data_IF_384987308153
#
_entry.id   IF_384987308153
#
_cell.length_a   1.000
_cell.length_b   1.000
_cell.length_c   1.000
_cell.angle_alpha   90.00
_cell.angle_beta   90.00
_cell.angle_gamma   90.00
#
_symmetry.space_group_name_H-M   'P 1'
#
loop_
_entity.id
_entity.type
_entity.pdbx_description
1 polymer ?
#
# COMPACT_ATOMS: atom_id res chain seq x y z
N UNK A 1 -18.85 2.37 -10.74
CA UNK A 1 -19.82 3.69 -10.97
C UNK A 1 -21.30 3.06 -9.76
N UNK A 2 -21.58 2.12 -9.64
CA UNK A 2 -22.26 1.48 -8.55
C UNK A 2 -21.34 2.17 -7.54
N UNK A 3 -20.65 1.70 -6.60
CA UNK A 3 -19.70 1.73 -5.43
C UNK A 3 -19.52 3.28 -5.12
N UNK A 4 -19.21 4.49 -6.44
CA UNK A 4 -19.41 5.47 -6.18
C UNK A 4 -20.69 6.40 -5.79
N UNK A 5 -21.68 5.38 -6.48
CA UNK A 5 -23.19 6.26 -5.96
C UNK A 5 -23.42 5.90 -4.59
N UNK A 6 -22.85 4.73 -4.05
CA UNK A 6 -22.90 4.18 -3.10
C UNK A 6 -22.36 5.06 -1.59
N UNK A 7 -20.88 5.15 -2.31
CA UNK A 7 -19.95 6.19 -1.54
C UNK A 7 -20.54 7.47 -1.30
N UNK A 8 -21.06 8.26 -2.48
CA UNK A 8 -21.47 9.65 -2.62
C UNK A 8 -22.95 9.58 -1.33
N UNK A 9 -23.73 8.42 -1.46
CA UNK A 9 -24.60 8.23 -0.66
C UNK A 9 -24.41 8.03 0.93
N UNK A 10 -23.22 7.80 1.43
CA UNK A 10 -22.84 7.58 2.52
C UNK A 10 -22.90 6.27 3.14
N UNK A 11 -23.11 5.54 2.14
CA UNK A 11 -22.86 3.69 2.64
C UNK A 11 -22.42 2.76 2.17
N UNK A 12 -21.01 3.64 2.67
CA UNK A 12 -19.79 2.93 2.42
C UNK A 12 -19.70 1.91 3.44
N UNK A 13 -20.32 1.36 4.81
CA UNK A 13 -20.59 0.01 5.12
C UNK A 13 -21.22 -1.02 4.58
N UNK A 14 -22.40 -0.54 3.66
CA UNK A 14 -22.73 -1.54 2.47
C UNK A 14 -22.05 -2.36 1.44
N UNK A 15 -21.03 -1.45 0.75
CA UNK A 15 -20.02 -0.92 0.01
C UNK A 15 -18.98 -2.00 0.15
N UNK A 16 -18.38 -1.98 2.09
CA UNK A 16 -17.60 -2.44 1.93
C UNK A 16 -17.89 -4.06 2.19
N UNK A 17 -18.82 -4.25 2.96
CA UNK A 17 -19.59 -5.27 3.12
C UNK A 17 -19.76 -6.20 1.98
N UNK A 18 -20.64 -5.79 0.59
CA UNK A 18 -20.39 -6.58 -0.58
C UNK A 18 -19.25 -7.03 -1.09
N UNK A 19 -17.88 -6.02 -1.14
CA UNK A 19 -16.49 -6.48 -1.62
C UNK A 19 -16.01 -7.48 -0.35
N UNK A 20 -16.49 -7.29 0.66
CA UNK A 20 -15.85 -8.84 1.59
C UNK A 20 -16.40 -9.55 1.33
N UNK A 21 -17.72 -9.93 1.47
CA UNK A 21 -18.56 -11.35 0.49
C UNK A 21 -18.07 -11.76 -0.84
N UNK A 22 -17.67 -10.55 -1.79
CA UNK A 22 -17.02 -10.98 -3.32
C UNK A 22 -15.75 -11.74 -2.94
N UNK A 23 -14.93 -11.18 -1.93
CA UNK A 23 -13.92 -12.13 -1.97
C UNK A 23 -13.85 -13.05 -1.10
N UNK A 24 -14.75 -13.81 -0.17
CA UNK A 24 -14.72 -14.39 0.17
C UNK A 24 -15.95 -15.74 -0.62
N UNK A 25 -16.83 -15.48 -1.48
CA UNK A 25 -17.78 -15.82 -2.68
C UNK A 25 -16.40 -16.01 -3.74
N UNK A 26 -15.54 -15.16 -4.27
CA UNK A 26 -14.39 -15.55 -4.95
C UNK A 26 -13.48 -16.98 -4.73
N UNK A 27 -12.93 -17.00 -3.25
CA UNK A 27 -12.00 -18.03 -3.03
C UNK A 27 -13.08 -19.62 -2.62
N UNK A 28 -14.11 -19.49 -1.88
CA UNK A 28 -14.85 -20.61 -2.29
C UNK A 28 -15.14 -21.08 -3.56
N UNK A 29 -16.09 -20.61 -4.62
CA UNK A 29 -16.32 -20.24 -5.69
C UNK A 29 -15.03 -21.16 -6.66
N UNK A 30 -13.78 -20.79 -6.28
CA UNK A 30 -12.58 -21.00 -7.13
C UNK A 30 -11.79 -22.02 -6.64
N UNK A 31 -12.15 -22.78 -5.12
CA UNK A 31 -12.17 -23.71 -4.79
C UNK A 31 -12.87 -24.81 -4.81
N UNK A 32 -13.88 -24.57 -5.21
CA UNK A 32 -15.30 -25.61 -5.38
C UNK A 32 -14.99 -25.99 -7.04
N UNK A 33 -14.50 -25.02 -7.69
CA UNK A 33 -14.42 -25.21 -9.29
C UNK A 33 -13.17 -26.14 -9.32
N UNK A 34 -11.91 -25.38 -8.39
CA UNK A 34 -10.72 -26.63 -8.73
C UNK A 34 -10.90 -27.85 -8.31
N UNK A 35 -11.70 -28.54 -7.24
CA UNK A 35 -12.14 -29.63 -6.90
C UNK A 35 -12.65 -30.44 -8.25
N UNK A 36 -13.43 -29.50 -9.33
CA UNK A 36 -14.20 -30.38 -10.27
C UNK A 36 -13.46 -30.00 -11.62
N UNK A 37 -12.34 -29.02 -12.18
CA UNK A 37 -11.57 -28.77 -13.15
C UNK A 37 -10.73 -29.96 -13.79
N UNK A 38 -10.47 -30.02 -14.68
CA UNK A 38 -9.93 -31.26 -15.38
C UNK A 38 -8.27 -31.16 -14.54
N UNK A 39 -7.40 -32.05 -14.82
CA UNK A 39 -5.99 -31.99 -14.11
C UNK A 39 -5.17 -31.05 -15.21
N UNK A 40 -4.33 -30.28 -14.23
CA UNK A 40 -3.27 -29.27 -15.31
C UNK A 40 -3.61 -28.02 -15.10
N UNK A 41 -2.73 -27.40 -15.52
CA UNK A 41 -2.56 -25.98 -15.52
C UNK A 41 -3.77 -24.70 -16.20
N UNK A 42 -4.05 -25.27 -17.06
CA UNK A 42 -5.46 -24.58 -17.59
C UNK A 42 -7.05 -25.01 -17.07
N UNK A 43 -7.01 -26.17 -16.47
CA UNK A 43 -7.94 -26.28 -15.36
C UNK A 43 -8.44 -25.85 -14.43
N UNK A 44 -6.70 -25.39 -13.52
CA UNK A 44 -6.53 -24.64 -12.68
C UNK A 44 -6.92 -23.18 -12.59
N UNK A 45 -6.21 -22.23 -14.04
CA UNK A 45 -6.86 -21.42 -14.34
C UNK A 45 -8.57 -21.24 -14.98
N UNK A 46 -8.65 -22.06 -15.21
CA UNK A 46 -10.40 -22.12 -15.76
C UNK A 46 -11.08 -22.11 -14.15
N UNK A 47 -10.86 -22.36 -13.28
CA UNK A 47 -11.46 -22.59 -12.11
C UNK A 47 -11.25 -21.29 -11.45
N UNK A 48 -9.95 -20.55 -11.32
CA UNK A 48 -9.58 -19.37 -10.78
C UNK A 48 -10.37 -17.92 -11.47
N UNK A 49 -10.23 -18.23 -12.78
CA UNK A 49 -10.82 -16.83 -13.29
C UNK A 49 -12.67 -17.35 -13.75
N UNK A 50 -13.05 -18.44 -13.60
CA UNK A 50 -14.59 -18.27 -13.40
C UNK A 50 -15.04 -18.19 -12.10
N UNK A 51 -13.73 -18.93 -10.61
CA UNK A 51 -14.53 -18.15 -9.45
C UNK A 51 -14.80 -16.74 -9.36
N UNK A 52 -13.86 -15.41 -9.86
CA UNK A 52 -13.47 -14.48 -10.13
C UNK A 52 -14.94 -13.82 -10.55
N UNK A 53 -15.21 -14.42 -11.46
CA UNK A 53 -15.85 -14.15 -13.02
C UNK A 53 -17.57 -13.97 -11.70
N UNK A 54 -17.67 -15.27 -11.33
CA UNK A 54 -18.88 -15.31 -10.77
C UNK A 54 -19.03 -14.64 -9.71
N UNK A 55 -18.13 -14.36 -8.91
CA UNK A 55 -18.12 -13.74 -8.15
C UNK A 55 -18.73 -12.06 -8.08
N UNK A 56 -17.82 -11.59 -8.94
CA UNK A 56 -17.79 -10.30 -9.59
C UNK A 56 -19.16 -10.26 -10.19
N UNK A 57 -19.99 -11.07 -10.45
CA UNK A 57 -20.98 -10.76 -11.16
C UNK A 57 -22.15 -10.88 -9.74
N UNK A 58 -21.82 -11.60 -9.10
CA UNK A 58 -22.69 -11.65 -7.84
C UNK A 58 -22.48 -10.07 -7.20
N UNK A 59 -21.32 -9.44 -7.01
CA UNK A 59 -21.22 -8.68 -6.45
C UNK A 59 -22.24 -7.35 -6.77
N UNK A 60 -21.94 -7.29 -8.18
CA UNK A 60 -22.50 -5.90 -9.17
C UNK A 60 -23.78 -6.19 -8.89
N UNK A 61 -24.43 -7.81 -9.54
CA UNK A 61 -26.02 -7.42 -9.27
C UNK A 61 -26.78 -7.14 -7.58
N UNK A 62 -25.72 -7.29 -6.50
CA UNK A 62 -26.34 -6.88 -4.91
C UNK A 62 -26.17 -5.88 -5.30
N UNK A 63 -24.69 -5.12 -5.72
CA UNK A 63 -24.76 -3.06 -5.78
C UNK A 63 -25.67 -2.76 -6.87
N UNK A 64 -26.58 -3.50 -7.89
CA UNK A 64 -27.52 -2.95 -9.08
C UNK A 64 -28.67 -2.64 -7.92
N UNK A 65 -28.94 -3.98 -6.76
CA UNK A 65 -29.92 -3.75 -6.18
C UNK A 65 -30.17 -2.68 -5.21
N UNK A 66 -29.06 -2.14 -4.55
CA UNK A 66 -28.95 -1.37 -3.30
C UNK A 66 -29.63 -0.03 -4.42
N UNK A 67 -28.63 0.14 -5.71
CA UNK A 67 -28.73 1.31 -6.45
C UNK A 67 -29.94 1.47 -6.82
N UNK A 68 -30.99 0.71 -7.18
CA UNK A 68 -32.29 0.39 -7.61
C UNK A 68 -33.27 0.57 -6.32
N UNK A 69 -32.72 0.20 -5.02
CA UNK A 69 -33.78 0.77 -3.93
C UNK A 69 -33.05 2.00 -3.83
N UNK A 70 -32.49 2.55 -4.11
CA UNK A 70 -31.50 4.05 -3.52
C UNK A 70 -32.97 4.76 -4.60
N UNK A 71 -33.12 4.81 -5.59
CA UNK A 71 -34.47 5.26 -6.63
C UNK A 71 -35.54 5.16 -6.08
N UNK A 72 -36.35 4.43 -5.41
CA UNK A 72 -37.61 4.15 -4.95
C UNK A 72 -37.93 5.11 -4.05
N UNK A 73 -38.91 5.98 -4.72
CA UNK A 73 -39.44 6.96 -3.89
C UNK A 73 -38.79 8.44 -3.97
N UNK A 74 -37.84 8.91 -4.64
CA UNK A 74 -36.99 9.66 -5.26
C UNK A 74 -37.45 10.07 -6.65
N UNK A 75 -38.49 11.40 -6.23
CA UNK A 75 -38.68 12.23 -7.56
C UNK A 75 -37.41 12.49 -8.60
N UNK A 76 -37.30 12.69 -9.46
CA UNK A 76 -36.79 12.91 -10.38
C UNK A 76 -36.57 14.41 -10.24
N UNK A 77 -35.49 15.06 -9.58
CA UNK A 77 -35.00 16.23 -9.66
C UNK A 77 -34.36 16.53 -11.04
N UNK A 78 -34.64 17.72 -11.26
CA UNK A 78 -34.39 18.39 -12.84
C UNK A 78 -32.35 18.08 -12.29
N UNK A 79 -31.46 17.61 -13.13
CA UNK A 79 -30.40 17.74 -13.22
C UNK A 79 -30.35 19.22 -13.55
N UNK A 80 -28.84 19.28 -12.76
CA UNK A 80 -28.80 21.23 -13.19
C UNK A 80 -27.98 21.27 -14.29
N UNK A 81 -28.08 22.18 -15.26
CA UNK A 81 -27.53 22.28 -16.65
C UNK A 81 -26.26 22.33 -16.59
N UNK A 82 -25.38 21.37 -17.90
CA UNK A 82 -24.37 21.26 -17.98
C UNK A 82 -23.65 20.00 -17.32
N UNK A 83 -24.71 19.76 -16.50
CA UNK A 83 -23.37 18.47 -15.57
C UNK A 83 -22.70 16.84 -15.95
N UNK A 84 -23.43 17.02 -17.17
CA UNK A 84 -23.60 15.72 -17.83
C UNK A 84 -21.49 16.66 -18.43
N UNK A 85 -21.55 17.48 -19.27
CA UNK A 85 -20.33 18.32 -19.23
C UNK A 85 -19.41 18.58 -18.53
N UNK A 86 -19.41 18.70 -17.28
CA UNK A 86 -18.59 18.55 -16.03
C UNK A 86 -18.16 17.38 -15.22
N UNK A 87 -19.29 16.29 -15.34
CA UNK A 87 -18.65 15.32 -15.23
C UNK A 87 -17.70 14.68 -16.15
N UNK A 88 -18.17 14.37 -17.42
CA UNK A 88 -17.43 14.27 -18.34
C UNK A 88 -15.98 14.94 -18.66
N UNK A 89 -16.14 16.23 -18.10
CA UNK A 89 -14.33 16.62 -18.09
C UNK A 89 -13.97 16.47 -16.89
N UNK A 90 -14.25 16.20 -15.94
CA UNK A 90 -13.06 15.55 -14.85
C UNK A 90 -13.10 14.25 -15.03
N UNK A 91 -14.45 13.31 -15.27
CA UNK A 91 -13.95 11.88 -15.74
C UNK A 91 -13.23 11.56 -16.87
N UNK A 92 -13.03 12.11 -17.93
CA UNK A 92 -12.50 11.30 -19.07
C UNK A 92 -11.25 11.75 -19.22
N UNK A 93 -9.80 12.37 -18.56
CA UNK A 93 -9.06 12.42 -18.43
C UNK A 93 -8.16 11.87 -17.24
N UNK A 94 -9.34 11.43 -16.08
CA UNK A 94 -8.87 10.23 -15.19
C UNK A 94 -9.26 9.07 -15.65
N UNK A 95 -10.05 8.85 -16.28
CA UNK A 95 -10.20 7.49 -17.29
C UNK A 95 -9.15 6.83 -18.12
N UNK A 96 -9.10 8.22 -18.76
CA UNK A 96 -7.67 8.15 -19.72
C UNK A 96 -6.77 7.57 -19.21
N UNK A 97 -6.43 8.32 -17.87
CA UNK A 97 -5.28 8.31 -17.23
C UNK A 97 -5.12 6.40 -16.29
N UNK A 98 -6.23 6.35 -16.03
CA UNK A 98 -6.15 4.57 -15.54
C UNK A 98 -5.92 3.67 -16.11
N UNK A 99 -6.89 4.06 -17.75
CA UNK A 99 -6.49 3.30 -18.73
C UNK A 99 -4.89 2.75 -19.49
N UNK A 100 -4.20 4.41 -19.44
CA UNK A 100 -3.26 3.92 -19.68
C UNK A 100 -2.02 3.55 -18.51
N UNK A 101 -2.38 3.84 -17.27
CA UNK A 101 -1.47 3.04 -15.91
C UNK A 101 -1.84 1.30 -16.56
N UNK A 102 -3.09 0.86 -16.78
CA UNK A 102 -3.67 -0.55 -16.90
C UNK A 102 -2.49 -0.76 -17.82
N UNK A 103 -2.44 -0.38 -19.15
CA UNK A 103 -1.52 -0.71 -20.22
C UNK A 103 -0.12 -0.87 -20.16
N UNK A 104 0.09 0.28 -19.38
CA UNK A 104 1.53 0.22 -18.42
C UNK A 104 1.99 -1.11 -18.00
N UNK A 105 0.97 -1.14 -16.85
CA UNK A 105 1.22 -2.52 -16.12
C UNK A 105 1.31 -4.06 -16.85
N UNK A 106 -0.08 -3.93 -17.99
CA UNK A 106 -0.21 -5.17 -18.89
C UNK A 106 1.61 -5.34 -19.75
N UNK A 107 2.04 -4.11 -20.27
CA UNK A 107 3.43 -4.36 -20.96
C UNK A 107 4.48 -4.74 -19.88
N UNK A 108 4.36 -3.94 -19.05
CA UNK A 108 5.47 -4.87 -17.64
C UNK A 108 5.30 -6.32 -17.14
N UNK A 109 3.71 -6.28 -17.14
CA UNK A 109 4.25 -8.16 -16.69
C UNK A 109 4.14 -9.13 -18.08
N UNK A 110 4.32 -8.51 -19.38
CA UNK A 110 4.45 -9.40 -20.88
C UNK A 110 6.42 -9.11 -20.53
N UNK A 111 6.66 -7.93 -20.53
CA UNK A 111 8.22 -7.74 -20.08
C UNK A 111 9.11 -8.42 -19.58
N UNK A 112 8.73 -9.19 -17.84
CA UNK A 112 9.40 -10.08 -17.09
C UNK A 112 9.55 -10.61 -17.85
N UNK A 113 8.43 -11.50 -18.27
CA UNK A 113 9.08 -13.24 -18.91
C UNK A 113 9.96 -13.36 -20.10
N UNK A 114 9.88 -12.37 -20.69
CA UNK A 114 10.50 -11.84 -22.06
C UNK A 114 12.00 -11.19 -21.37
N UNK A 115 12.29 -10.42 -20.85
CA UNK A 115 13.59 -9.95 -20.08
C UNK A 115 14.53 -11.51 -19.65
N UNK A 116 13.50 -11.76 -18.86
CA UNK A 116 14.48 -13.16 -17.90
C UNK A 116 15.10 -14.09 -18.64
N UNK A 117 14.03 -14.48 -19.82
CA UNK A 117 14.37 -15.27 -20.72
C UNK A 117 15.98 -14.58 -21.51
N UNK A 118 15.98 -13.50 -21.87
CA UNK A 118 17.02 -13.66 -22.48
C UNK A 118 17.91 -12.98 -21.58
N UNK A 119 18.00 -13.26 -20.38
CA UNK A 119 19.01 -12.79 -19.23
C UNK A 119 20.00 -14.33 -18.79
N UNK A 120 19.64 -15.56 -19.77
CA UNK A 120 20.02 -16.25 -19.70
C UNK A 120 19.38 -17.61 -18.79
N UNK A 121 18.25 -16.58 -18.26
CA UNK A 121 17.97 -17.99 -17.25
C UNK A 121 16.95 -18.58 -17.96
N UNK A 122 16.95 -20.31 -17.33
CA UNK A 122 16.00 -20.94 -18.27
C UNK A 122 14.46 -20.40 -17.79
N UNK A 123 13.60 -20.31 -18.90
CA UNK A 123 12.23 -19.66 -18.49
C UNK A 123 11.43 -19.95 -17.63
N UNK A 124 11.66 -21.34 -16.96
CA UNK A 124 11.06 -21.94 -15.90
C UNK A 124 11.57 -21.39 -14.53
N UNK A 125 13.14 -21.23 -14.58
CA UNK A 125 13.41 -20.51 -13.61
C UNK A 125 13.12 -19.24 -13.35
N UNK A 126 13.11 -18.73 -14.02
CA UNK A 126 13.06 -17.22 -14.37
C UNK A 126 11.54 -16.76 -13.99
N UNK A 127 10.44 -17.61 -14.25
CA UNK A 127 9.33 -17.30 -14.02
C UNK A 127 9.04 -18.08 -12.68
N UNK A 128 9.47 -19.18 -11.95
CA UNK A 128 9.20 -19.37 -10.74
C UNK A 128 9.92 -18.45 -9.86
N UNK A 129 10.88 -17.53 -9.92
CA UNK A 129 11.62 -16.62 -9.34
C UNK A 129 10.65 -15.17 -9.32
N UNK A 130 9.98 -15.10 -10.48
CA UNK A 130 8.79 -14.26 -10.73
C UNK A 130 7.81 -14.27 -9.83
N UNK A 131 7.52 -15.38 -10.02
CA UNK A 131 6.46 -16.23 -8.99
C UNK A 131 6.47 -16.31 -7.52
N UNK A 132 7.55 -16.61 -7.09
CA UNK A 132 8.08 -16.53 -5.71
C UNK A 132 8.03 -15.25 -5.35
N UNK A 133 8.39 -14.09 -6.20
CA UNK A 133 8.06 -12.84 -5.57
C UNK A 133 7.27 -11.87 -5.68
N UNK A 134 6.13 -12.19 -6.57
CA UNK A 134 4.87 -11.80 -6.54
C UNK A 134 3.76 -12.73 -6.11
N UNK A 135 3.75 -14.33 -5.93
CA UNK A 135 2.59 -14.83 -5.47
C UNK A 135 3.19 -15.08 -3.56
N UNK A 136 4.72 -15.05 -3.35
CA UNK A 136 5.46 -15.02 -2.00
C UNK A 136 5.14 -14.01 -1.08
N UNK A 137 6.33 -12.97 -1.50
CA UNK A 137 7.10 -11.98 -1.12
C UNK A 137 6.49 -10.73 -1.33
N UNK A 138 5.42 -10.32 -2.25
CA UNK A 138 4.43 -9.10 -1.98
C UNK A 138 3.79 -9.14 -0.79
N UNK A 139 2.61 -10.84 -1.13
CA UNK A 139 1.35 -10.76 -0.24
C UNK A 139 1.92 -10.41 1.36
N UNK A 140 3.19 -11.09 2.12
CA UNK A 140 3.21 -10.83 2.82
C UNK A 140 4.43 -9.54 3.40
N UNK A 141 4.87 -8.58 2.49
CA UNK A 141 5.03 -7.69 2.43
C UNK A 141 4.27 -6.53 2.42
N UNK A 142 2.62 -6.37 1.97
CA UNK A 142 1.19 -5.87 1.40
C UNK A 142 0.46 -5.67 2.71
N UNK A 143 0.57 -7.12 3.19
CA UNK A 143 -0.21 -7.50 4.62
C UNK A 143 -0.32 -6.13 5.45
N UNK A 144 0.72 -5.31 6.16
CA UNK A 144 0.75 -4.41 7.12
C UNK A 144 0.28 -3.17 6.89
N UNK A 145 0.59 -3.42 5.39
CA UNK A 145 -0.02 -2.03 4.82
C UNK A 145 -1.47 -1.28 4.78
N UNK A 146 -2.55 -2.82 5.36
CA UNK A 146 -3.71 -2.63 5.49
C UNK A 146 -4.21 -1.73 6.39
N UNK A 147 -3.33 -1.53 7.61
CA UNK A 147 -3.12 -0.49 8.48
C UNK A 147 -3.60 0.87 8.27
N UNK A 148 -2.05 1.15 7.42
CA UNK A 148 -2.01 2.31 6.85
C UNK A 148 -3.09 2.96 5.38
N UNK A 149 -3.90 1.77 5.19
CA UNK A 149 -5.10 1.93 3.80
C UNK A 149 -6.10 2.81 4.84
N UNK A 150 -6.69 1.69 6.23
CA UNK A 150 -7.60 2.24 6.95
C UNK A 150 -7.03 3.37 7.49
N UNK A 151 -6.10 4.33 7.88
CA UNK A 151 -5.22 5.24 7.87
C UNK A 151 -5.86 6.36 7.12
N UNK A 152 -5.71 6.52 5.75
CA UNK A 152 -5.75 7.10 4.59
C UNK A 152 -7.33 7.28 4.23
N UNK A 153 -7.92 6.03 4.70
CA UNK A 153 -9.18 6.74 4.47
C UNK A 153 -9.91 7.32 5.32
N UNK A 154 -9.30 7.87 6.84
CA UNK A 154 -9.99 8.48 7.78
C UNK A 154 -9.28 10.29 7.68
N UNK A 155 -7.79 9.89 6.61
CA UNK A 155 -7.12 11.39 6.54
C UNK A 155 -7.59 12.07 5.18
N UNK A 156 -8.43 11.39 4.27
CA UNK A 156 -9.00 11.71 3.46
C UNK A 156 -10.09 12.86 3.88
N UNK A 157 -11.02 12.59 4.04
CA UNK A 157 -12.27 13.35 4.43
C UNK A 157 -11.48 14.60 5.58
N UNK A 158 -10.85 14.34 6.57
CA UNK A 158 -9.95 15.37 7.48
C UNK A 158 -9.34 16.60 6.88
N UNK A 159 -8.15 16.07 5.56
CA UNK A 159 -7.21 16.80 5.10
C UNK A 159 -8.34 18.05 4.18
N UNK A 160 -9.33 17.13 3.66
CA UNK A 160 -10.37 18.04 2.31
C UNK A 160 -11.08 19.15 3.11
N UNK A 161 -11.55 18.80 4.30
CA UNK A 161 -12.15 20.11 5.78
C UNK A 161 -11.39 20.43 5.64
N UNK A 162 -10.03 20.43 6.36
CA UNK A 162 -9.08 21.11 6.67
C UNK A 162 -8.77 22.08 5.31
N UNK A 163 -8.95 22.21 4.52
CA UNK A 163 -8.45 22.60 2.91
C UNK A 163 -9.65 23.44 2.66
N UNK A 164 -10.80 23.26 2.80
CA UNK A 164 -12.09 23.80 2.12
C UNK A 164 -12.34 25.11 3.67
N UNK A 165 -11.94 24.60 4.53
CA UNK A 165 -12.03 25.96 5.91
C UNK A 165 -10.60 26.79 5.93
N UNK A 166 -9.93 26.26 4.69
CA UNK A 166 -8.65 27.52 4.93
C UNK A 166 -8.13 27.52 6.26
N UNK A 167 -7.83 25.98 7.02
CA UNK A 167 -7.14 25.77 8.36
C UNK A 167 -6.11 25.60 8.36
N UNK A 168 -4.76 26.12 7.74
CA UNK A 168 -3.13 26.22 7.55
C UNK A 168 -2.81 25.56 8.28
N UNK A 169 -2.85 26.02 9.44
CA UNK A 169 -2.15 25.05 10.68
C UNK A 169 -2.32 23.96 11.12
N UNK A 170 -3.73 23.77 11.19
CA UNK A 170 -4.21 22.53 11.32
C UNK A 170 -3.86 21.22 10.32
N UNK A 171 -3.67 22.06 8.71
CA UNK A 171 -3.49 21.03 7.98
C UNK A 171 -2.14 20.75 8.12
N UNK A 172 -1.27 21.85 8.12
CA UNK A 172 -0.29 21.41 8.49
C UNK A 172 0.22 20.44 9.57
N UNK A 173 -0.06 20.36 11.02
CA UNK A 173 -0.60 19.73 12.06
C UNK A 173 -0.63 18.31 11.91
N UNK A 174 -1.75 17.85 10.90
CA UNK A 174 -2.04 17.01 10.44
C UNK A 174 -1.03 15.75 9.76
N UNK A 175 -0.66 16.56 8.74
CA UNK A 175 0.48 16.15 7.53
C UNK A 175 1.40 15.90 8.47
N UNK A 176 2.19 16.43 9.33
CA UNK A 176 3.10 16.22 9.69
C UNK A 176 3.08 15.19 10.74
N UNK A 177 2.16 15.13 11.46
CA UNK A 177 1.45 13.75 12.54
C UNK A 177 1.70 12.61 11.44
N UNK A 178 0.74 12.49 10.65
CA UNK A 178 0.90 11.71 9.62
C UNK A 178 2.33 10.77 8.75
N UNK A 179 2.71 11.98 8.34
CA UNK A 179 4.18 11.31 8.21
C UNK A 179 4.84 11.37 9.18
N UNK A 180 5.04 11.58 10.34
CA UNK A 180 5.94 11.14 11.54
C UNK A 180 5.07 9.16 11.51
N UNK A 181 3.88 9.04 11.70
CA UNK A 181 3.17 7.99 12.38
C UNK A 181 4.10 7.04 11.04
N UNK A 182 3.48 7.06 9.89
CA UNK A 182 3.84 6.45 9.06
C UNK A 182 5.34 6.34 8.22
N UNK A 183 6.26 6.76 8.92
CA UNK A 183 7.64 6.74 9.46
C UNK A 183 7.74 5.74 10.59
N UNK A 184 7.18 6.52 11.41
CA UNK A 184 7.55 5.17 12.40
C UNK A 184 6.83 3.73 11.96
N UNK A 185 6.08 3.36 11.85
CA UNK A 185 5.27 2.47 11.61
C UNK A 185 6.04 1.69 10.21
N UNK A 186 6.49 2.61 9.13
CA UNK A 186 7.15 1.70 8.34
C UNK A 186 8.34 1.38 8.62
N UNK A 187 9.41 1.74 9.07
CA UNK A 187 10.47 1.87 9.83
C UNK A 187 10.74 0.34 10.60
N UNK A 188 9.32 0.34 11.84
CA UNK A 188 9.38 -0.89 12.69
C UNK A 188 8.74 -1.90 11.84
N UNK A 189 8.04 -1.53 11.20
CA UNK A 189 7.43 -2.64 9.68
C UNK A 189 8.62 -3.33 9.52
N UNK A 190 9.33 -2.35 8.67
CA UNK A 190 10.45 -2.86 7.12
C UNK A 190 11.55 -3.60 8.04
N UNK A 191 12.06 -3.18 9.37
CA UNK A 191 12.84 -3.79 10.29
C UNK A 191 12.06 -5.13 10.79
N UNK A 192 11.35 -5.13 11.00
CA UNK A 192 10.77 -6.57 11.23
C UNK A 192 10.40 -7.88 10.22
N UNK A 193 10.17 -7.19 9.71
CA UNK A 193 10.07 -8.13 7.97
C UNK A 193 11.43 -8.26 7.62
N UNK A 194 12.35 -7.75 7.76
CA UNK A 194 13.80 -7.97 7.69
C UNK A 194 14.30 -8.40 8.24
N UNK A 195 13.78 -8.60 10.21
CA UNK A 195 14.23 -10.02 10.71
C UNK A 195 14.20 -11.08 10.78
N UNK A 196 12.60 -11.29 10.40
CA UNK A 196 11.73 -12.34 10.37
C UNK A 196 11.65 -12.97 9.04
N UNK A 197 12.29 -12.75 8.53
CA UNK A 197 12.25 -12.94 6.94
C UNK A 197 12.39 -14.60 6.54
N UNK A 198 13.49 -14.84 7.45
CA UNK A 198 13.57 -16.64 7.17
C UNK A 198 12.94 -17.02 7.50
N UNK A 199 12.48 -16.93 9.21
CA UNK A 199 11.55 -17.91 10.11
C UNK A 199 10.31 -17.63 9.06
N UNK A 200 9.80 -16.65 9.45
CA UNK A 200 8.58 -16.15 8.32
C UNK A 200 8.02 -17.44 6.73
N UNK A 201 9.22 -16.85 6.25
CA UNK A 201 9.27 -17.71 5.03
C UNK A 201 8.99 -19.47 4.92
N UNK A 202 10.34 -19.61 5.44
CA UNK A 202 9.76 -21.30 6.63
C UNK A 202 8.69 -21.85 6.82
N UNK A 203 7.97 -20.79 7.69
CA UNK A 203 6.76 -21.28 8.39
C UNK A 203 5.80 -21.17 7.33
N UNK A 204 5.64 -20.31 6.33
CA UNK A 204 4.39 -20.07 5.70
C UNK A 204 4.73 -20.85 4.25
N UNK A 205 5.70 -20.68 3.86
CA UNK A 205 5.80 -22.13 2.22
C UNK A 205 7.14 -22.51 2.03
N UNK A 206 7.77 -22.59 3.56
CA UNK A 206 8.69 -23.52 3.65
C UNK A 206 9.85 -23.37 2.22
N UNK A 207 10.10 -21.92 1.82
CA UNK A 207 11.17 -21.53 1.11
C UNK A 207 12.04 -20.77 1.58
N UNK A 208 13.45 -21.28 1.27
CA UNK A 208 14.73 -20.35 1.84
C UNK A 208 14.96 -19.34 0.66
N UNK A 209 14.42 -19.82 -0.44
CA UNK A 209 14.22 -18.38 -1.22
C UNK A 209 13.04 -17.19 -1.17
N UNK A 210 12.17 -17.10 -1.28
CA UNK A 210 11.40 -16.87 -0.45
C UNK A 210 11.91 -15.80 0.94
N UNK A 211 12.49 -16.63 1.36
CA UNK A 211 13.02 -15.49 2.72
C UNK A 211 14.48 -15.18 2.17
N UNK A 212 15.25 -15.17 1.27
CA UNK A 212 16.27 -14.38 0.97
C UNK A 212 15.55 -12.80 0.17
N UNK A 213 14.85 -13.23 -0.67
CA UNK A 213 14.09 -12.72 -1.56
C UNK A 213 12.87 -11.24 -0.43
N UNK A 214 12.40 -11.89 0.66
CA UNK A 214 11.57 -10.91 2.11
C UNK A 214 12.92 -10.15 2.04
N UNK A 215 14.17 -10.69 2.59
CA UNK A 215 14.50 -9.87 3.22
C UNK A 215 15.56 -8.88 2.45
N UNK A 216 15.48 -8.84 1.15
CA UNK A 216 15.76 -7.80 0.12
C UNK A 216 15.05 -7.09 -0.10
N UNK A 217 13.43 -6.92 -0.04
CA UNK A 217 12.45 -6.10 -0.23
C UNK A 217 12.18 -5.99 0.58
N UNK A 218 12.32 -5.86 2.30
CA UNK A 218 11.43 -5.43 3.54
C UNK A 218 12.44 -4.20 3.64
N UNK A 219 12.96 -3.68 2.96
CA UNK A 219 13.50 -1.86 3.98
C UNK A 219 13.10 -1.48 2.62
N UNK A 220 12.41 -1.86 1.42
CA UNK A 220 11.67 -1.21 0.19
C UNK A 220 10.13 -1.18 1.07
N UNK A 221 9.33 -1.75 1.79
CA UNK A 221 8.66 -1.66 2.36
C UNK A 221 7.90 -0.02 3.32
N UNK A 222 9.07 0.29 3.51
CA UNK A 222 9.12 1.62 4.16
C UNK A 222 8.89 2.93 3.39
N UNK A 223 9.51 3.38 1.96
CA UNK A 223 9.24 3.81 0.55
C UNK A 223 7.75 3.08 0.33
N UNK A 224 7.03 2.01 0.22
CA UNK A 224 5.94 1.72 -0.22
C UNK A 224 4.38 2.25 0.58
N UNK A 225 5.07 2.14 1.55
CA UNK A 225 3.52 2.80 3.12
C UNK A 225 3.80 3.78 2.75
N UNK A 226 5.35 5.23 2.72
CA UNK A 226 5.28 6.12 2.55
C UNK A 226 4.67 6.45 1.51
N UNK A 227 5.02 6.15 0.15
CA UNK A 227 4.45 6.36 -0.98
C UNK A 227 3.28 6.12 -0.76
N UNK A 228 2.42 5.32 -1.02
CA UNK A 228 0.65 5.07 -0.46
C UNK A 228 0.12 6.03 0.46
N UNK A 229 0.99 6.57 1.45
CA UNK A 229 0.28 7.18 2.90
C UNK A 229 0.65 9.20 1.86
N UNK A 230 1.61 9.26 1.01
CA UNK A 230 1.33 10.26 0.56
C UNK A 230 0.33 10.72 -0.29
N UNK A 231 0.64 9.80 -1.36
CA UNK A 231 -0.61 9.56 -2.68
C UNK A 231 -2.04 9.94 -2.12
N UNK A 232 -2.51 8.77 -0.59
CA UNK A 232 -3.69 9.30 -0.16
C UNK A 232 -3.97 10.74 0.41
N UNK A 233 -2.73 11.32 1.03
CA UNK A 233 -2.64 13.19 1.57
C UNK A 233 -2.75 14.00 0.40
N UNK A 234 -2.81 13.59 -1.17
CA UNK A 234 -2.50 14.32 -2.06
C UNK A 234 -4.41 13.90 -2.65
N UNK A 235 -5.06 13.00 -2.77
CA UNK A 235 -6.11 12.76 -3.06
C UNK A 235 -6.98 13.43 -2.22
N UNK A 236 -7.05 13.43 -0.78
CA UNK A 236 -7.68 14.30 0.05
C UNK A 236 -7.61 15.81 -0.13
N UNK A 237 -6.16 16.48 -0.59
CA UNK A 237 -6.03 17.81 -1.00
C UNK A 237 -6.54 17.76 -2.30
N UNK A 238 -7.07 17.28 -2.72
CA UNK A 238 -7.72 17.36 -4.13
C UNK A 238 -6.71 17.34 -5.44
N UNK A 239 -5.82 16.90 -5.13
CA UNK A 239 -4.21 16.92 -5.90
C UNK A 239 -4.61 15.67 -6.88
N UNK A 240 -5.52 15.00 -7.13
CA UNK A 240 -5.54 14.27 -7.35
C UNK A 240 -4.84 14.11 -9.40
N UNK A 241 -5.25 15.09 -9.68
CA UNK A 241 -4.23 15.14 -11.28
C UNK A 241 -2.72 15.19 -11.09
N UNK A 242 -1.97 16.04 -10.70
CA UNK A 242 -0.79 15.83 -10.15
C UNK A 242 -0.36 14.22 -9.58
N UNK A 243 -0.82 13.48 -8.73
CA UNK A 243 -0.74 12.27 -8.54
C UNK A 243 -0.63 11.53 -9.12
N UNK A 244 -1.68 11.17 -10.28
CA UNK A 244 -2.24 10.80 -11.60
C UNK A 244 -1.09 10.67 -12.72
N UNK A 245 -0.57 11.88 -12.76
CA UNK A 245 0.66 12.17 -13.95
C UNK A 245 1.96 11.95 -13.12
N UNK A 246 2.20 11.55 -11.78
CA UNK A 246 3.48 11.09 -11.35
C UNK A 246 3.16 9.99 -11.65
N UNK A 247 2.55 9.09 -11.08
CA UNK A 247 2.11 7.37 -11.19
C UNK A 247 2.51 7.17 -12.20
N UNK A 248 1.81 7.90 -13.34
CA UNK A 248 2.04 7.64 -15.30
C UNK A 248 3.46 7.61 -15.62
N UNK A 249 3.92 8.85 -15.36
CA UNK A 249 5.22 9.27 -15.53
C UNK A 249 6.26 8.00 -15.06
N UNK A 250 6.27 7.85 -13.64
CA UNK A 250 6.70 6.58 -13.03
C UNK A 250 7.17 5.44 -13.41
N UNK A 251 5.54 4.90 -13.94
CA UNK A 251 4.82 3.72 -14.54
C UNK A 251 5.91 3.69 -16.04
N UNK A 252 5.42 4.68 -16.33
CA UNK A 252 6.51 4.86 -17.68
C UNK A 252 8.10 4.45 -17.77
N UNK A 253 8.37 5.51 -16.74
CA UNK A 253 9.73 5.00 -16.67
C UNK A 253 10.40 3.73 -15.68
N UNK A 254 8.88 2.53 -15.06
CA UNK A 254 9.76 1.56 -14.96
C UNK A 254 9.58 0.58 -16.03
N UNK A 255 8.74 0.61 -17.35
CA UNK A 255 8.73 -0.15 -18.18
C UNK A 255 9.80 0.29 -19.32
N UNK A 256 10.67 1.05 -19.63
CA UNK A 256 11.71 1.67 -20.02
C UNK A 256 13.08 1.12 -18.99
N UNK A 257 13.04 1.25 -17.69
CA UNK A 257 14.15 0.23 -17.35
C UNK A 257 14.10 -0.52 -17.53
N UNK A 258 12.74 -1.71 -17.03
CA UNK A 258 13.06 -3.14 -17.28
C UNK A 258 13.33 -3.40 -18.40
N UNK A 259 13.00 -2.90 -19.72
CA UNK A 259 12.97 -3.38 -21.40
C UNK A 259 14.71 -3.28 -21.18
N UNK A 260 15.33 -2.39 -20.46
CA UNK A 260 16.77 -2.14 -20.51
C UNK A 260 17.52 -3.11 -19.75
N UNK A 261 17.34 -2.97 -17.98
CA UNK A 261 18.33 -3.64 -17.37
C UNK A 261 17.75 -5.37 -17.26
N UNK A 262 16.37 -5.51 -17.49
CA UNK A 262 15.93 -6.93 -17.15
C UNK A 262 16.65 -7.90 -17.95
N UNK A 263 16.99 -8.03 -18.92
CA UNK A 263 17.91 -8.67 -19.98
C UNK A 263 18.92 -8.65 -19.56
N UNK A 264 19.67 -7.73 -19.11
CA UNK A 264 21.02 -7.75 -18.36
C UNK A 264 21.76 -8.43 -17.27
N UNK A 265 20.72 -7.92 -16.42
CA UNK A 265 20.68 -7.89 -14.86
C UNK A 265 20.07 -9.19 -14.49
N UNK A 266 18.96 -9.70 -15.04
CA UNK A 266 17.95 -10.82 -14.79
C UNK A 266 16.88 -10.23 -13.69
N UNK A 267 16.73 -11.07 -12.72
CA UNK A 267 16.21 -10.92 -10.80
C UNK A 267 16.66 -9.00 -10.49
N UNK A 268 18.24 -9.15 -10.58
CA UNK A 268 18.39 -7.81 -10.19
C UNK A 268 17.94 -6.73 -10.79
N UNK A 269 17.86 -7.00 -12.38
CA UNK A 269 17.46 -5.28 -12.81
C UNK A 269 15.97 -5.12 -12.37
N UNK A 270 14.93 -6.51 -12.22
CA UNK A 270 13.81 -6.51 -11.72
C UNK A 270 14.04 -5.71 -10.53
N UNK A 271 14.32 -6.19 -9.23
CA UNK A 271 14.58 -5.43 -8.29
C UNK A 271 14.88 -3.74 -8.22
N UNK A 272 16.30 -3.75 -9.39
CA UNK A 272 16.73 -2.47 -9.12
C UNK A 272 15.78 -1.32 -9.51
N UNK A 273 14.62 -1.49 -10.81
CA UNK A 273 14.36 -1.20 -11.64
C UNK A 273 12.36 -0.52 -10.50
N UNK A 274 11.95 -1.59 -10.00
CA UNK A 274 11.01 -1.38 -9.25
C UNK A 274 11.49 -0.42 -7.61
N UNK A 275 12.71 -0.74 -7.29
CA UNK A 275 13.32 0.14 -6.04
C UNK A 275 13.65 1.59 -6.98
N UNK A 276 13.69 1.85 -7.54
CA UNK A 276 14.27 3.34 -8.56
C UNK A 276 12.88 3.99 -8.86
N UNK A 277 11.59 3.11 -9.48
CA UNK A 277 10.54 3.36 -9.68
C UNK A 277 9.52 3.91 -8.84
N UNK A 278 9.83 3.34 -7.75
CA UNK A 278 9.03 3.72 -6.04
C UNK A 278 9.59 4.94 -5.67
N UNK A 279 11.26 4.99 -5.66
CA UNK A 279 11.50 6.03 -5.08
C UNK A 279 11.60 7.08 -5.92
N UNK A 280 11.85 7.53 -7.25
CA UNK A 280 11.08 8.54 -7.63
C UNK A 280 9.89 9.38 -7.73
N UNK A 281 9.22 8.02 -7.51
CA UNK A 281 7.38 8.12 -7.00
C UNK A 281 7.11 8.83 -5.80
N UNK A 282 7.42 8.36 -5.05
CA UNK A 282 7.30 8.58 -3.87
C UNK A 282 8.57 10.23 -3.75
N UNK A 283 9.80 10.29 -3.77
CA UNK A 283 10.23 12.15 -3.98
C UNK A 283 9.55 13.10 -4.97
N UNK A 284 8.55 12.71 -5.80
CA UNK A 284 7.90 13.49 -6.94
C UNK A 284 6.82 13.59 -5.74
N UNK A 285 5.77 12.33 -5.65
CA UNK A 285 4.63 12.81 -4.64
C UNK A 285 5.11 13.63 -3.19
N UNK A 286 6.03 13.27 -2.82
CA UNK A 286 6.53 14.16 -1.63
C UNK A 286 6.51 15.62 -1.74
N UNK A 287 7.48 15.33 -2.62
CA UNK A 287 8.08 17.17 -2.90
C UNK A 287 6.37 17.92 -3.65
N UNK A 288 5.24 17.47 -4.21
CA UNK A 288 4.17 18.37 -4.48
C UNK A 288 3.46 18.33 -3.02
N UNK A 289 3.28 17.33 -1.77
CA UNK A 289 2.41 17.31 -0.58
C UNK A 289 3.32 18.45 -0.08
N UNK A 290 4.50 18.62 0.50
CA UNK A 290 5.44 19.96 1.04
C UNK A 290 4.81 20.71 0.44
N UNK A 291 5.14 20.95 -1.13
CA UNK A 291 4.52 22.34 -1.52
C UNK A 291 3.28 22.77 -1.57
N UNK A 292 2.56 22.13 -1.35
CA UNK A 292 0.96 22.47 -0.86
C UNK A 292 0.69 22.06 -0.02
N UNK A 293 1.63 22.07 1.29
CA UNK A 293 1.41 22.19 2.87
C UNK A 293 2.30 23.39 3.23
N UNK A 294 2.93 23.95 2.36
CA UNK A 294 3.68 24.66 3.09
C UNK A 294 4.95 23.87 4.05
N UNK A 295 4.98 22.25 4.34
CA UNK A 295 6.03 22.45 5.39
C UNK A 295 7.09 21.74 4.68
N UNK A 296 8.15 21.67 5.50
CA UNK A 296 9.76 21.52 5.35
C UNK A 296 9.71 20.16 5.23
N UNK A 297 10.62 19.24 4.87
CA UNK A 297 10.71 18.22 4.95
C UNK A 297 12.13 17.91 6.16
N UNK A 298 11.88 17.40 7.14
CA UNK A 298 13.23 17.38 8.45
C UNK A 298 13.30 15.57 8.15
N UNK A 299 14.32 15.49 7.60
CA UNK A 299 15.39 14.88 7.40
C UNK A 299 16.05 13.22 8.60
N UNK A 300 16.07 14.81 10.03
CA UNK A 300 16.27 14.38 11.14
C UNK A 300 15.19 13.14 11.86
N UNK A 301 14.01 13.55 11.11
CA UNK A 301 12.97 12.11 11.99
C UNK A 301 13.18 10.95 11.12
N UNK A 302 13.37 10.60 9.69
CA UNK A 302 14.12 9.55 9.11
C UNK A 302 15.08 8.75 9.34
N UNK A 303 16.11 9.64 9.61
CA UNK A 303 17.06 9.36 10.23
C UNK A 303 17.07 8.47 10.93
N UNK A 304 16.29 9.09 12.21
CA UNK A 304 16.28 8.43 13.62
C UNK A 304 15.42 7.53 13.75
N UNK A 305 14.04 7.36 12.86
CA UNK A 305 13.75 6.32 12.53
C UNK A 305 13.95 5.02 12.56
N UNK A 306 15.21 5.15 11.10
CA UNK A 306 15.53 4.24 10.69
C UNK A 306 16.91 3.59 11.30
N UNK A 307 17.47 4.67 12.40
CA UNK A 307 18.72 4.32 13.10
C UNK A 307 17.58 3.13 14.23
N UNK A 308 16.43 3.48 14.67
CA UNK A 308 15.81 2.73 16.11
C UNK A 308 15.23 1.37 15.24
N UNK A 309 15.08 1.02 13.77
CA UNK A 309 14.87 0.22 13.10
C UNK A 309 16.24 -0.78 13.16
N UNK A 310 16.91 -0.17 12.91
CA UNK A 310 18.63 -0.76 12.41
C UNK A 310 19.14 -1.24 14.05
N UNK A 311 19.28 -0.77 14.87
CA UNK A 311 19.71 -1.08 16.34
C UNK A 311 18.68 -2.53 16.70
N UNK A 312 17.43 -1.70 16.36
CA UNK A 312 16.52 -2.53 17.02
C UNK A 312 16.45 -4.33 16.74
N UNK A 313 16.67 -4.26 14.93
CA UNK A 313 17.25 -5.30 14.12
C UNK A 313 18.16 -6.08 14.34
N UNK A 314 19.27 -5.32 15.25
CA UNK A 314 20.81 -5.76 15.82
C UNK A 314 20.67 -6.93 16.77
N UNK A 315 19.88 -5.91 17.88
CA UNK A 315 19.47 -6.89 18.66
C UNK A 315 19.18 -8.00 18.47
N UNK A 316 17.92 -7.97 17.81
CA UNK A 316 17.21 -9.16 17.93
C UNK A 316 17.94 -10.29 16.82
N UNK A 317 18.44 -9.59 15.95
CA UNK A 317 19.57 -11.07 14.92
C UNK A 317 21.17 -11.36 15.82
N UNK A 318 21.58 -10.58 17.39
CA UNK A 318 22.40 -11.15 17.65
C UNK A 318 21.08 -12.34 19.22
N UNK A 319 20.74 -12.54 19.52
CA UNK A 319 19.74 -13.25 20.09
C UNK A 319 19.79 -14.16 19.34
N UNK A 320 20.12 -15.49 20.48
CA UNK A 320 20.40 -16.41 20.01
C UNK A 320 19.29 -17.23 19.94
N UNK A 321 18.46 -17.84 19.52
CA UNK A 321 17.09 -18.61 19.30
C UNK A 321 16.89 -20.08 18.85
N UNK A 322 17.29 -20.88 19.45
CA UNK A 322 18.00 -22.22 19.37
C UNK A 322 15.82 -23.02 19.39
N UNK A 323 15.57 -23.60 18.50
CA UNK A 323 14.38 -24.42 18.49
C UNK A 323 13.48 -24.47 17.11
N UNK A 324 12.44 -24.75 16.98
CA UNK A 324 11.85 -24.66 16.20
C UNK A 324 11.48 -23.45 15.24
N UNK A 325 11.33 -23.06 14.06
CA UNK A 325 11.06 -22.03 13.72
C UNK A 325 9.89 -20.94 13.76
N UNK A 326 9.06 -21.62 14.70
CA UNK A 326 7.78 -20.60 15.30
C UNK A 326 8.43 -20.09 16.81
N UNK A 327 9.22 -20.25 17.48
CA UNK A 327 9.91 -20.12 18.54
C UNK A 327 11.22 -19.10 18.48
N UNK A 328 11.76 -18.75 17.17
CA UNK A 328 12.84 -18.40 16.85
C UNK A 328 12.03 -16.62 16.08
N UNK A 329 10.41 -16.89 15.54
CA UNK A 329 9.60 -15.69 15.11
C UNK A 329 9.69 -15.22 16.13
N UNK A 330 8.50 -15.94 17.10
CA UNK A 330 8.04 -15.26 18.48
C UNK A 330 9.17 -14.10 19.42
N UNK A 331 10.04 -14.77 19.23
CA UNK A 331 11.42 -14.78 20.17
C UNK A 331 11.79 -13.30 19.54
N UNK A 332 12.22 -13.29 18.34
CA UNK A 332 13.05 -12.34 17.89
C UNK A 332 11.96 -11.46 17.30
N UNK A 333 11.21 -11.60 17.28
CA UNK A 333 9.70 -10.79 16.99
C UNK A 333 9.59 -9.88 17.99
N UNK A 334 9.05 -10.50 19.42
CA UNK A 334 9.00 -9.74 20.86
C UNK A 334 10.42 -8.75 21.47
N UNK A 335 11.54 -9.41 20.42
CA UNK A 335 12.74 -8.94 21.02
C UNK A 335 13.29 -7.63 20.14
N UNK A 336 12.52 -7.64 19.51
CA UNK A 336 12.19 -6.15 18.14
C UNK A 336 11.71 -5.39 18.16
N UNK A 337 10.22 -6.06 18.64
CA UNK A 337 9.21 -5.07 18.94
C UNK A 337 9.73 -4.11 20.13
N UNK A 338 10.10 -5.07 21.21
CA UNK A 338 10.34 -4.24 22.81
C UNK A 338 11.88 -2.93 23.01
N UNK A 339 12.35 -3.94 22.40
CA UNK A 339 13.79 -2.65 21.51
C UNK A 339 13.48 -1.60 21.03
N UNK A 340 12.40 -1.75 20.00
CA UNK A 340 12.15 -0.80 19.01
C UNK A 340 11.14 -0.07 20.03
N UNK A 341 10.39 -0.52 20.28
CA UNK A 341 9.20 0.39 21.12
C UNK A 341 9.96 1.51 22.63
N UNK A 342 10.55 0.48 23.16
CA UNK A 342 11.72 1.01 24.57
C UNK A 342 12.73 2.57 23.70
N UNK A 343 13.13 1.99 22.85
CA UNK A 343 14.02 2.96 21.76
C UNK A 343 13.36 3.98 21.72
N UNK A 344 12.07 4.08 20.75
CA UNK A 344 11.17 5.00 20.36
C UNK A 344 10.15 5.75 21.57
N UNK A 345 10.27 5.24 22.39
CA UNK A 345 9.72 5.80 24.05
C UNK A 345 10.14 7.04 24.51
N UNK A 346 11.76 6.32 24.61
CA UNK A 346 12.94 7.18 25.63
C UNK A 346 13.17 8.41 24.52
N UNK A 347 13.74 8.07 23.06
CA UNK A 347 14.10 9.19 22.11
C UNK A 347 12.71 9.92 22.06
N UNK A 348 11.69 9.87 22.53
CA UNK A 348 10.47 11.25 22.29
C UNK A 348 9.79 10.83 21.01
N UNK A 349 10.25 10.03 20.13
CA UNK A 349 9.54 9.80 18.73
C UNK A 349 8.42 9.65 18.61
N UNK A 350 7.74 8.67 19.34
CA UNK A 350 6.28 7.92 20.10
C UNK A 350 5.81 9.19 20.51
N UNK A 351 5.81 10.02 21.33
CA UNK A 351 5.05 11.12 21.78
C UNK A 351 5.21 12.33 20.42
N UNK A 352 5.63 12.20 19.71
CA UNK A 352 5.49 13.55 18.39
C UNK A 352 4.53 12.95 17.29
N UNK A 353 3.53 11.40 17.71
CA UNK A 353 3.05 11.02 16.69
C UNK A 353 1.37 11.22 17.91
N UNK A 354 1.95 11.45 18.40
CA UNK A 354 0.26 11.83 19.73
C UNK A 354 -0.27 13.12 19.34
N UNK A 355 -1.47 13.29 19.20
CA UNK A 355 -2.20 14.48 18.44
C UNK A 355 -1.74 15.59 19.98
N UNK A 356 -1.40 16.88 19.36
CA UNK A 356 -1.19 17.91 21.12
C UNK A 356 -2.28 17.65 21.86
N UNK A 357 -3.83 17.53 21.30
CA UNK A 357 -4.81 17.81 22.22
C UNK A 357 -5.07 16.32 23.47
N UNK A 358 -4.27 15.58 22.86
CA UNK A 358 -4.24 14.24 23.96
C UNK A 358 -2.43 13.79 24.31
N UNK A 359 -1.55 14.71 24.49
CA UNK A 359 -0.78 14.72 25.34
C UNK A 359 -0.27 15.04 26.66
N UNK A 360 -0.46 14.42 27.58
CA UNK A 360 -0.38 14.35 29.04
C UNK A 360 0.57 15.47 29.57
N UNK A 361 -0.21 16.34 30.52
CA UNK A 361 0.86 16.87 30.82
C UNK A 361 1.94 18.08 30.61
N UNK A 362 2.31 18.33 29.45
CA UNK A 362 3.52 19.53 29.50
C UNK A 362 2.41 20.91 29.45
N UNK A 363 0.84 20.82 29.38
CA UNK A 363 0.38 22.36 29.88
C UNK A 363 0.15 22.27 31.24
N UNK A 364 0.31 21.77 32.12
CA UNK A 364 0.60 21.95 33.71
C UNK A 364 1.86 22.64 33.66
N UNK A 365 2.84 22.05 33.21
CA UNK A 365 4.25 22.60 33.59
C UNK A 365 4.66 24.16 32.72
N UNK A 366 4.17 24.41 31.72
CA UNK A 366 3.98 25.89 31.16
C UNK A 366 3.12 26.62 31.66
N UNK A 367 1.71 26.42 32.08
CA UNK A 367 1.18 27.15 32.79
C UNK A 367 1.27 27.38 34.62
N UNK A 368 2.43 26.52 35.19
CA UNK A 368 2.84 27.06 36.27
C UNK A 368 4.34 27.53 35.80
N UNK A 369 4.87 27.52 35.09
CA UNK A 369 6.09 28.55 34.77
C UNK A 369 5.75 29.59 34.58
N UNK A 370 4.49 30.24 33.97
CA UNK A 370 3.91 31.41 33.87
C UNK A 370 2.79 32.44 35.09
N UNK A 371 3.07 31.87 36.27
CA UNK A 371 2.61 32.73 37.65
C UNK A 371 3.66 32.51 38.19
#
# INVERSE_FOLDING_TARGET
MLGGYLTAAGQVLRLTAVDACERVCCLGLSLLLLRSAPEGLGGACFALLGGDLLASCGAAAVLYGFYRQGWRGVSPSEAPPGLGRRVRKLAAPLALSDYLRAALRTLEQLLIPWGLAQAGASQQRAMAAYGTVTGMVFPVLMLPAAFLYALIDLLIPELAACRAQRRAARLQSVTRQCLRAGLLFGSFTAGLLFVLAGPLAQLLYRSAEAGRLLRLFAPVALVLYLDALVDGMLKGLSEQVANVRYNTITSALDVALLFVLLPRYGLGGYVFTFIAAHLVNFALSLRRLLRVTGLRASAGAAVRTALLAVGAGAAALLTPAPGPEAAELLLRGAVYAGVYGLAACVSGTAELCVPESLRPARRAEKARALR
#
